data_IF_512493914052
#
_entry.id   IF_512493914052
#
_cell.length_a   1.000
_cell.length_b   1.000
_cell.length_c   1.000
_cell.angle_alpha   90.00
_cell.angle_beta   90.00
_cell.angle_gamma   90.00
#
_symmetry.space_group_name_H-M   'P 1'
#
loop_
_entity.id
_entity.type
_entity.pdbx_description
1 polymer ?
#
# COMPACT_ATOMS: atom_id res chain seq x y z
N UNK A 1 12.84 -15.96 23.36
CA UNK A 1 11.82 -15.82 22.08
C UNK A 1 11.91 -14.52 21.51
N UNK A 2 12.41 -14.33 20.04
CA UNK A 2 12.59 -13.35 19.91
C UNK A 2 11.41 -12.62 19.32
N UNK A 3 10.57 -11.69 19.97
CA UNK A 3 9.63 -10.62 19.46
C UNK A 3 9.92 -10.04 18.03
N UNK A 4 9.75 -10.46 16.83
CA UNK A 4 9.97 -9.50 15.73
C UNK A 4 8.44 -8.60 15.80
N UNK A 5 8.54 -7.62 15.79
CA UNK A 5 7.72 -6.56 15.34
C UNK A 5 7.59 -6.65 14.26
N UNK A 6 6.39 -6.90 14.10
CA UNK A 6 5.69 -6.23 12.76
C UNK A 6 5.50 -5.36 11.86
N UNK A 7 6.28 -4.67 11.38
CA UNK A 7 6.52 -2.77 11.33
C UNK A 7 5.08 -2.86 10.37
N UNK A 8 4.06 -2.40 10.74
CA UNK A 8 3.44 -1.67 9.33
C UNK A 8 3.46 -0.90 8.06
N UNK A 9 4.28 -1.06 7.74
CA UNK A 9 5.44 -0.07 6.57
C UNK A 9 4.26 0.01 5.56
N UNK A 10 3.70 1.35 4.81
CA UNK A 10 3.73 1.46 3.59
C UNK A 10 4.83 1.08 2.64
N UNK A 11 5.01 -0.32 2.08
CA UNK A 11 5.50 -1.03 1.79
C UNK A 11 4.85 -1.74 0.37
N UNK A 12 5.27 -1.64 -1.00
CA UNK A 12 4.97 -2.50 -2.18
C UNK A 12 3.93 -3.40 -1.57
N UNK A 13 4.06 -4.08 -0.80
CA UNK A 13 3.47 -4.98 0.12
C UNK A 13 2.17 -4.61 0.91
N UNK A 14 0.89 -4.80 0.57
CA UNK A 14 -0.11 -4.69 1.02
C UNK A 14 -1.12 -5.92 0.92
N UNK A 15 -0.93 -7.18 2.24
CA UNK A 15 -1.86 -8.24 2.12
C UNK A 15 -3.14 -7.71 2.00
N UNK A 16 -4.16 -6.65 2.16
CA UNK A 16 -5.41 -6.65 2.01
C UNK A 16 -5.60 -6.23 0.11
N UNK A 17 -4.69 -6.26 -0.20
CA UNK A 17 -5.00 -5.88 -1.79
C UNK A 17 -3.70 -6.63 -2.77
N UNK A 18 -3.08 -7.64 -2.19
CA UNK A 18 -2.28 -8.14 -2.89
C UNK A 18 -2.85 -9.07 -3.65
N UNK A 19 -4.09 -9.83 -3.20
CA UNK A 19 -4.60 -10.98 -4.68
C UNK A 19 -5.23 -10.02 -5.31
N UNK A 20 -6.05 -8.74 -4.93
CA UNK A 20 -6.90 -7.77 -6.22
C UNK A 20 -5.57 -7.86 -7.41
N UNK A 21 -4.57 -6.72 -6.71
CA UNK A 21 -2.98 -6.95 -7.36
C UNK A 21 -3.04 -7.86 -8.38
N UNK A 22 -2.64 -9.10 -8.00
CA UNK A 22 -1.96 -10.14 -8.54
C UNK A 22 -3.56 -10.57 -9.98
N UNK A 23 -4.47 -10.14 -9.63
CA UNK A 23 -5.63 -10.76 -10.13
C UNK A 23 -5.19 -9.41 -11.45
N UNK A 24 -4.73 -8.19 -11.27
CA UNK A 24 -5.08 -7.83 -12.63
C UNK A 24 -3.88 -8.29 -13.86
N UNK A 25 -2.69 -9.24 -13.48
CA UNK A 25 -1.79 -10.01 -14.09
C UNK A 25 -2.19 -11.18 -14.79
N UNK A 26 -3.29 -11.75 -14.50
CA UNK A 26 -4.04 -12.78 -15.02
C UNK A 26 -4.48 -12.78 -15.98
N UNK A 27 -4.48 -11.46 -16.90
CA UNK A 27 -5.06 -11.85 -18.79
C UNK A 27 -4.19 -12.75 -19.45
N UNK A 28 -3.24 -12.86 -19.25
CA UNK A 28 -2.53 -13.78 -20.17
C UNK A 28 -2.82 -15.32 -19.78
N UNK A 29 -3.66 -15.80 -18.63
CA UNK A 29 -3.98 -17.10 -18.52
C UNK A 29 -5.57 -17.25 -19.34
N UNK A 30 -6.33 -16.34 -19.63
CA UNK A 30 -7.67 -16.56 -20.12
C UNK A 30 -7.39 -16.32 -21.83
N UNK A 31 -6.70 -15.58 -21.81
CA UNK A 31 -6.88 -15.05 -23.77
C UNK A 31 -5.67 -16.73 -24.01
N UNK A 32 -6.97 -17.56 -24.57
CA UNK A 32 -6.34 -18.65 -25.33
C UNK A 32 -5.95 -18.66 -26.79
N UNK A 33 -5.01 -17.50 -26.93
CA UNK A 33 -4.33 -17.28 -28.12
C UNK A 33 -3.55 -15.29 -27.38
N UNK A 34 -1.82 -15.85 -27.24
CA UNK A 34 -1.17 -15.02 -27.14
C UNK A 34 -1.36 -13.88 -28.29
N UNK A 35 -2.05 -13.23 -28.00
CA UNK A 35 -2.28 -11.80 -29.13
C UNK A 35 -0.46 -10.85 -29.02
N UNK A 36 0.03 -10.99 -28.34
CA UNK A 36 1.03 -10.28 -28.57
C UNK A 36 2.35 -11.64 -27.43
N UNK A 37 3.67 -11.55 -28.66
CA UNK A 37 4.68 -12.32 -28.21
C UNK A 37 5.87 -11.30 -27.17
N UNK A 38 5.83 -9.98 -27.35
CA UNK A 38 6.99 -9.10 -26.55
C UNK A 38 5.88 -8.12 -26.14
N UNK A 39 6.45 -6.87 -25.44
CA UNK A 39 5.95 -6.21 -25.19
C UNK A 39 7.30 -4.98 -25.48
N UNK A 40 7.06 -3.32 -25.61
CA UNK A 40 8.09 -2.68 -25.63
C UNK A 40 7.81 -1.19 -24.85
N UNK A 41 8.43 -1.41 -23.57
CA UNK A 41 7.83 -0.33 -22.97
C UNK A 41 8.56 0.68 -22.87
N UNK A 42 8.47 2.01 -23.04
CA UNK A 42 9.11 3.36 -23.29
C UNK A 42 9.09 4.09 -21.99
N UNK A 43 9.95 4.15 -21.19
CA UNK A 43 10.66 4.97 -19.55
C UNK A 43 11.63 6.22 -20.11
N UNK A 44 11.53 7.32 -20.49
CA UNK A 44 11.84 8.54 -21.23
C UNK A 44 12.70 8.42 -22.05
N UNK A 45 13.80 7.87 -22.73
CA UNK A 45 14.93 7.70 -23.88
C UNK A 45 14.55 6.18 -23.85
N UNK A 46 14.78 5.71 -22.49
CA UNK A 46 14.65 3.93 -22.51
C UNK A 46 13.85 3.21 -23.56
N UNK A 47 14.08 2.43 -24.39
CA UNK A 47 13.10 1.80 -24.60
C UNK A 47 13.57 0.37 -24.18
N UNK A 48 12.72 -0.91 -23.54
CA UNK A 48 13.06 -2.26 -22.85
C UNK A 48 11.97 -2.50 -23.71
N UNK A 49 12.44 -3.82 -23.94
CA UNK A 49 11.93 -4.84 -24.79
C UNK A 49 11.81 -5.94 -23.64
N UNK A 50 10.14 -6.41 -23.12
CA UNK A 50 9.75 -7.63 -22.20
C UNK A 50 8.66 -8.68 -23.10
N UNK A 51 9.71 -9.47 -22.61
CA UNK A 51 9.08 -11.01 -23.15
C UNK A 51 8.35 -11.69 -21.41
N UNK A 52 7.01 -11.54 -21.93
CA UNK A 52 6.04 -12.16 -20.97
C UNK A 52 6.33 -13.34 -20.44
N UNK A 53 6.34 -13.82 -19.35
CA UNK A 53 6.73 -14.80 -18.70
C UNK A 53 5.20 -16.21 -19.27
N UNK A 54 5.67 -17.56 -19.64
CA UNK A 54 4.48 -18.10 -20.08
C UNK A 54 4.75 -19.08 -18.39
N UNK A 55 2.97 -19.07 -18.26
CA UNK A 55 2.67 -20.21 -16.87
C UNK A 55 1.89 -21.34 -17.22
N UNK A 56 2.27 -22.61 -16.86
CA UNK A 56 1.29 -24.09 -17.37
C UNK A 56 0.06 -23.97 -16.59
N UNK A 57 0.01 -23.19 -15.98
CA UNK A 57 -1.01 -23.15 -14.40
C UNK A 57 -1.41 -22.01 -13.71
N UNK A 58 -2.74 -21.91 -13.34
CA UNK A 58 -3.01 -20.65 -12.94
C UNK A 58 -2.28 -20.90 -11.27
N UNK A 59 -2.14 -22.36 -11.13
CA UNK A 59 -1.33 -22.44 -9.54
C UNK A 59 0.29 -22.12 -9.57
N UNK A 60 1.14 -22.40 -10.90
CA UNK A 60 2.40 -22.33 -11.34
C UNK A 60 2.35 -20.55 -11.72
N UNK A 61 1.29 -20.33 -11.98
CA UNK A 61 1.41 -18.18 -11.67
C UNK A 61 1.42 -17.87 -10.24
N UNK A 62 0.11 -18.19 -9.50
CA UNK A 62 0.21 -18.02 -8.05
C UNK A 62 1.38 -17.96 -7.32
N UNK A 63 2.24 -19.52 -7.63
CA UNK A 63 3.12 -20.25 -6.28
C UNK A 63 4.17 -19.18 -7.03
N UNK A 64 4.56 -18.62 -7.98
CA UNK A 64 5.51 -17.86 -8.89
C UNK A 64 5.55 -16.58 -8.64
N UNK A 65 4.46 -15.83 -8.23
CA UNK A 65 4.44 -14.46 -8.04
C UNK A 65 4.16 -14.18 -6.61
N UNK A 66 3.37 -15.42 -5.89
CA UNK A 66 3.00 -14.63 -4.46
C UNK A 66 3.21 -15.61 -3.73
N UNK A 67 4.73 -15.06 -2.89
CA UNK A 67 5.11 -16.57 -1.95
C UNK A 67 4.21 -16.74 -0.90
N UNK A 68 3.49 -15.96 -0.42
CA UNK A 68 2.16 -16.36 0.71
C UNK A 68 1.40 -17.96 0.29
N UNK A 69 1.45 -18.22 -0.94
CA UNK A 69 0.61 -19.20 -1.56
C UNK A 69 0.67 -20.89 -1.11
N UNK A 70 2.15 -20.75 -0.22
CA UNK A 70 2.84 -21.86 -0.41
C UNK A 70 1.90 -22.16 1.37
N UNK A 71 1.55 -21.21 2.13
CA UNK A 71 0.99 -21.12 3.69
C UNK A 71 -0.57 -21.46 3.87
N UNK A 72 -0.54 -20.46 2.51
CA UNK A 72 -2.07 -19.55 2.32
C UNK A 72 -2.87 -21.26 1.77
N UNK A 73 -2.53 -21.76 0.91
CA UNK A 73 -3.04 -22.86 -0.27
C UNK A 73 -4.73 -22.41 -0.66
N UNK A 74 -4.76 -21.28 -1.21
CA UNK A 74 -6.04 -20.54 -1.34
C UNK A 74 -6.37 -21.92 -2.81
N UNK A 75 -7.06 -22.11 -3.12
CA UNK A 75 -8.21 -22.33 -4.10
C UNK A 75 -8.74 -21.52 -4.80
N UNK A 76 -7.65 -20.49 -5.71
CA UNK A 76 -8.84 -19.32 -6.48
C UNK A 76 -9.27 -20.06 -7.79
N UNK A 77 -10.46 -19.27 -7.83
CA UNK A 77 -11.50 -19.41 -9.01
C UNK A 77 -10.87 -18.35 -10.14
N UNK A 78 -10.91 -19.12 -11.06
CA UNK A 78 -10.33 -18.66 -12.38
C UNK A 78 -11.05 -18.04 -13.25
N UNK A 79 -12.76 -18.11 -12.41
CA UNK A 79 -13.54 -17.42 -12.96
C UNK A 79 -14.41 -16.52 -12.33
N UNK A 80 -13.79 -16.38 -11.49
CA UNK A 80 -13.83 -15.12 -10.45
C UNK A 80 -13.11 -14.51 -9.76
N UNK A 81 -12.03 -13.57 -10.35
CA UNK A 81 -11.13 -12.83 -9.74
C UNK A 81 -11.41 -11.75 -8.28
N UNK A 82 -12.59 -11.30 -8.62
CA UNK A 82 -13.04 -10.64 -7.64
C UNK A 82 -13.63 -11.03 -6.34
N UNK A 83 -13.15 -12.49 -6.04
CA UNK A 83 -12.90 -13.07 -4.79
C UNK A 83 -12.03 -13.22 -4.01
N UNK A 84 -10.76 -12.93 -5.17
CA UNK A 84 -9.15 -13.79 -4.47
C UNK A 84 -9.39 -13.36 -3.43
N UNK A 85 -9.21 -11.41 -2.97
CA UNK A 85 -8.92 -10.88 -2.00
C UNK A 85 -9.72 -11.26 -0.67
N UNK A 86 -11.07 -11.89 -1.31
CA UNK A 86 -12.40 -11.76 0.12
C UNK A 86 -11.97 -13.36 0.70
N UNK A 87 -11.08 -14.10 -0.68
CA UNK A 87 -10.88 -15.58 0.22
C UNK A 87 -9.34 -15.58 1.26
N UNK A 88 -8.59 -14.55 1.00
CA UNK A 88 -7.53 -14.42 1.71
C UNK A 88 -7.79 -13.91 3.26
N UNK A 89 -8.92 -13.01 2.65
CA UNK A 89 -10.00 -11.63 4.09
C UNK A 89 -10.08 -13.06 5.23
N UNK A 90 -10.99 -14.30 4.26
CA UNK A 90 -11.86 -15.17 4.92
C UNK A 90 -10.94 -16.49 5.40
N UNK A 91 -9.25 -16.92 4.74
CA UNK A 91 -8.29 -17.60 5.43
C UNK A 91 -7.98 -17.09 6.63
N UNK A 92 -7.75 -16.17 6.86
CA UNK A 92 -7.24 -15.13 7.80
C UNK A 92 -8.65 -15.08 9.19
N UNK A 93 -9.47 -16.20 9.11
CA UNK A 93 -10.82 -15.96 10.04
C UNK A 93 -9.93 -16.41 11.54
N UNK A 94 -9.22 -17.11 11.76
CA UNK A 94 -9.16 -17.63 13.24
C UNK A 94 -8.06 -15.98 13.67
N UNK A 95 -7.98 -15.48 13.17
CA UNK A 95 -6.91 -14.47 12.94
C UNK A 95 -7.77 -13.09 12.32
N UNK A 96 -9.20 -13.03 12.11
CA UNK A 96 -9.82 -12.12 11.36
C UNK A 96 -10.29 -10.75 11.52
N UNK A 97 -9.19 -10.50 12.91
CA UNK A 97 -8.39 -8.88 12.93
C UNK A 97 -7.20 -8.65 12.35
N UNK A 98 -6.32 -9.36 11.81
CA UNK A 98 -5.18 -8.92 11.09
C UNK A 98 -5.72 -8.27 9.67
N UNK A 99 -6.53 -8.64 9.13
CA UNK A 99 -6.84 -7.88 7.92
C UNK A 99 -7.78 -6.62 8.38
N UNK A 100 -8.05 -6.55 8.80
CA UNK A 100 -9.21 -5.18 9.51
C UNK A 100 -7.77 -4.59 10.10
N UNK A 101 -7.43 -4.50 11.36
CA UNK A 101 -6.14 -4.34 11.85
C UNK A 101 -5.22 -3.47 11.18
N UNK A 102 -4.66 -4.45 9.61
CA UNK A 102 -3.82 -4.16 9.35
C UNK A 102 -4.55 -2.54 8.84
N UNK A 103 -5.78 -2.50 8.02
CA UNK A 103 -6.50 -1.32 7.66
C UNK A 103 -6.36 -0.28 8.44
N UNK A 104 -7.01 -0.22 9.44
CA UNK A 104 -7.11 0.70 10.74
C UNK A 104 -5.89 1.05 11.36
N UNK A 105 -5.01 0.27 11.39
CA UNK A 105 -3.67 0.52 12.18
C UNK A 105 -2.49 1.17 11.86
N UNK A 106 -2.02 1.70 13.05
CA UNK A 106 -0.39 2.79 12.41
C UNK A 106 0.70 1.87 13.25
N UNK A 107 1.96 1.83 12.78
CA UNK A 107 3.05 2.05 13.62
C UNK A 107 3.07 2.72 14.86
N UNK A 108 4.56 2.41 15.58
CA UNK A 108 4.44 3.45 16.89
C UNK A 108 4.48 4.95 16.17
N UNK A 109 4.24 6.02 16.75
CA UNK A 109 4.80 7.17 16.33
C UNK A 109 5.94 7.81 17.15
N UNK A 110 7.17 8.01 16.68
CA UNK A 110 8.17 8.54 17.63
C UNK A 110 8.44 9.94 16.94
N UNK A 111 8.47 10.85 18.15
CA UNK A 111 8.44 12.17 18.16
C UNK A 111 10.04 12.69 18.73
N UNK A 112 10.55 13.04 17.96
CA UNK A 112 12.06 13.87 18.66
C UNK A 112 12.32 14.84 18.91
N UNK A 113 12.25 15.30 20.37
CA UNK A 113 12.47 16.52 20.93
C UNK A 113 13.84 16.18 22.19
N UNK A 114 14.09 17.28 21.53
CA UNK A 114 15.65 17.74 22.44
C UNK A 114 16.79 16.42 22.88
N UNK A 115 16.80 15.61 21.46
CA UNK A 115 17.80 14.40 21.23
C UNK A 115 17.29 13.27 22.10
N UNK A 116 15.56 13.15 22.51
CA UNK A 116 15.16 12.20 23.29
C UNK A 116 13.82 11.41 21.77
N UNK A 117 13.83 10.56 21.97
CA UNK A 117 12.36 10.14 20.95
C UNK A 117 11.16 9.29 22.10
N UNK A 118 10.38 10.20 21.80
CA UNK A 118 9.41 10.10 22.63
C UNK A 118 8.52 8.79 21.81
N UNK A 119 7.65 8.18 21.85
CA UNK A 119 6.42 7.35 21.50
C UNK A 119 5.04 8.38 22.03
N UNK A 120 4.84 9.21 20.74
CA UNK A 120 3.70 9.80 21.07
C UNK A 120 2.44 9.33 20.32
N UNK A 121 2.24 8.45 19.82
CA UNK A 121 1.12 7.87 19.38
C UNK A 121 1.90 5.98 19.05
N UNK A 122 0.30 5.03 19.84
CA UNK A 122 0.59 3.36 19.81
C UNK A 122 -0.69 3.25 19.12
N UNK A 123 -0.53 2.37 18.20
CA UNK A 123 -1.92 1.82 17.61
C UNK A 123 -2.36 1.18 19.06
N UNK A 124 -4.20 1.49 18.53
CA UNK A 124 -5.04 0.26 19.22
C UNK A 124 -5.32 -0.96 19.31
N UNK A 125 -4.86 -0.92 17.54
CA UNK A 125 -5.02 -2.26 16.85
C UNK A 125 -3.75 -3.83 17.80
N UNK A 126 -4.29 -4.71 17.87
CA UNK A 126 -2.99 -5.59 18.48
C UNK A 126 -1.51 -5.93 17.36
N UNK A 127 -0.52 -6.43 17.78
CA UNK A 127 0.40 -7.03 17.20
C UNK A 127 -0.08 -7.95 16.21
N UNK A 128 0.23 -7.41 14.38
CA UNK A 128 -0.09 -8.46 13.48
C UNK A 128 0.15 -10.03 13.24
N UNK A 129 -0.63 -10.83 13.26
CA UNK A 129 0.05 -12.05 13.65
C UNK A 129 -0.71 -13.00 12.26
N UNK A 130 -0.02 -12.89 11.65
CA UNK A 130 -0.82 -13.79 9.46
C UNK A 130 -0.64 -15.24 10.01
N UNK A 131 -0.58 -16.17 9.32
CA UNK A 131 -0.69 -17.45 9.04
C UNK A 131 0.27 -18.15 8.80
N UNK A 132 0.77 -19.42 9.70
CA UNK A 132 2.21 -19.70 9.73
C UNK A 132 3.41 -18.67 9.71
N UNK A 133 3.14 -17.61 10.58
CA UNK A 133 3.83 -16.32 10.83
C UNK A 133 4.69 -15.83 9.82
N UNK A 134 4.19 -15.71 8.98
CA UNK A 134 4.87 -15.04 7.48
C UNK A 134 5.32 -13.77 7.69
N UNK A 135 6.12 -13.36 6.96
CA UNK A 135 6.12 -11.72 7.09
C UNK A 135 5.55 -10.87 5.74
N UNK A 136 5.15 -9.40 6.43
CA UNK A 136 4.89 -8.56 5.32
C UNK A 136 5.17 -8.81 3.94
N UNK A 137 6.66 -9.17 3.52
CA UNK A 137 7.08 -9.18 2.40
C UNK A 137 6.77 -10.21 1.50
N UNK A 138 5.95 -11.39 2.45
CA UNK A 138 5.64 -12.81 1.46
C UNK A 138 4.37 -12.64 0.73
N UNK A 139 3.68 -11.20 1.28
CA UNK A 139 2.60 -10.24 0.71
C UNK A 139 2.64 -10.08 -0.70
N UNK A 140 4.18 -9.61 -0.88
CA UNK A 140 4.06 -9.08 -2.21
C UNK A 140 3.94 -9.69 -3.25
N UNK A 141 3.75 -9.27 -4.23
CA UNK A 141 3.49 -9.64 -5.94
C UNK A 141 4.71 -9.09 -6.87
N UNK A 142 5.26 -10.45 -7.25
CA UNK A 142 7.11 -10.28 -7.39
C UNK A 142 6.33 -10.49 -8.80
N UNK A 143 5.95 -8.93 -9.55
CA UNK A 143 5.44 -9.23 -10.82
C UNK A 143 6.84 -9.43 -12.09
N UNK A 144 8.31 -8.90 -11.35
CA UNK A 144 8.84 -9.11 -11.65
C UNK A 144 9.58 -10.69 -12.43
N UNK A 145 8.96 -11.67 -11.34
CA UNK A 145 9.05 -12.95 -12.18
C UNK A 145 8.17 -13.31 -13.35
N UNK A 146 7.27 -12.22 -13.84
CA UNK A 146 5.94 -12.38 -14.98
C UNK A 146 6.83 -11.66 -16.10
N UNK A 147 7.72 -9.96 -15.88
CA UNK A 147 8.24 -9.19 -17.00
C UNK A 147 9.70 -9.35 -16.89
N UNK A 148 10.00 -9.79 -16.01
CA UNK A 148 11.69 -9.60 -15.70
C UNK A 148 12.07 -8.38 -15.07
N UNK A 149 13.38 -8.37 -15.08
CA UNK A 149 13.81 -7.02 -14.21
C UNK A 149 13.83 -5.47 -15.10
N UNK A 150 12.81 -4.75 -14.73
CA UNK A 150 12.61 -3.46 -15.69
C UNK A 150 12.82 -2.23 -14.88
N UNK A 151 13.34 -1.29 -15.15
CA UNK A 151 13.43 0.04 -14.08
C UNK A 151 12.45 0.74 -14.32
N UNK A 152 10.78 0.10 -13.45
CA UNK A 152 9.47 0.84 -13.27
C UNK A 152 9.28 0.67 -11.81
N UNK A 153 8.22 1.45 -11.72
CA UNK A 153 7.69 1.30 -10.32
C UNK A 153 6.66 0.15 -9.96
N UNK A 154 6.45 0.01 -8.97
CA UNK A 154 5.46 -1.23 -8.44
C UNK A 154 4.15 -0.89 -9.18
N UNK A 155 3.99 1.01 -9.16
CA UNK A 155 2.01 1.56 -9.44
C UNK A 155 2.63 1.87 -10.99
N UNK A 156 3.50 1.66 -11.60
CA UNK A 156 3.14 1.61 -13.27
C UNK A 156 3.07 0.16 -13.49
N UNK A 157 3.71 -1.18 -13.09
CA UNK A 157 3.26 -2.21 -13.60
C UNK A 157 2.05 -2.75 -13.39
N UNK A 158 1.02 -1.85 -12.28
CA UNK A 158 -0.10 -2.02 -11.81
C UNK A 158 -0.98 -1.75 -13.03
N UNK A 159 -0.43 -0.14 -13.70
CA UNK A 159 -1.12 0.74 -14.54
C UNK A 159 -1.05 -0.08 -15.68
N UNK A 160 0.35 -0.38 -16.32
CA UNK A 160 0.05 -1.62 -17.53
C UNK A 160 -0.61 -2.17 -17.65
N UNK A 161 -0.43 -3.62 -16.43
CA UNK A 161 -1.31 -4.65 -16.85
C UNK A 161 -3.15 -4.32 -16.85
N UNK A 162 -3.28 -3.48 -15.77
CA UNK A 162 -4.83 -2.89 -15.87
C UNK A 162 -5.32 -1.92 -17.12
N UNK A 163 -4.19 -1.20 -17.71
CA UNK A 163 -4.60 -0.69 -18.94
C UNK A 163 -4.76 -1.52 -20.43
N UNK A 164 -4.55 -2.59 -20.15
CA UNK A 164 -4.05 -3.74 -21.03
C UNK A 164 -5.29 -4.47 -21.19
N UNK A 165 -5.89 -4.70 -19.72
CA UNK A 165 -7.10 -5.17 -19.51
C UNK A 165 -8.11 -4.14 -20.06
N UNK A 166 -8.22 -2.92 -19.80
CA UNK A 166 -9.32 -2.42 -20.19
C UNK A 166 -9.35 -1.60 -21.45
N UNK A 167 -7.96 -1.96 -22.13
CA UNK A 167 -7.74 -1.65 -23.43
C UNK A 167 -8.56 -2.72 -24.41
N UNK A 168 -8.41 -3.88 -24.19
CA UNK A 168 -8.46 -4.97 -24.92
C UNK A 168 -9.08 -6.00 -24.09
N UNK A 169 -9.61 -6.06 -22.83
CA UNK A 169 -11.08 -7.08 -22.63
C UNK A 169 -12.38 -6.79 -23.21
N UNK A 170 -12.55 -7.55 -23.10
CA UNK A 170 -14.57 -7.60 -23.00
C UNK A 170 -15.00 -7.02 -21.98
N UNK A 171 -16.39 -6.86 -22.00
CA UNK A 171 -17.15 -6.22 -21.23
C UNK A 171 -16.94 -6.73 -20.27
N UNK A 172 -16.58 -7.80 -19.70
CA UNK A 172 -16.49 -8.55 -18.40
C UNK A 172 -15.05 -8.46 -17.74
N UNK A 173 -14.32 -8.64 -18.22
CA UNK A 173 -12.81 -8.18 -18.41
C UNK A 173 -13.08 -6.76 -17.84
N UNK A 174 -13.22 -6.04 -18.64
CA UNK A 174 -13.08 -4.50 -18.16
C UNK A 174 -14.19 -4.40 -16.76
N UNK A 175 -15.22 -4.61 -16.62
CA UNK A 175 -16.05 -5.11 -15.32
C UNK A 175 -15.22 -5.39 -14.39
N UNK A 176 -14.77 -6.59 -14.24
CA UNK A 176 -14.15 -6.76 -13.14
C UNK A 176 -12.49 -6.02 -12.76
N UNK A 177 -11.76 -5.62 -14.04
CA UNK A 177 -10.84 -4.94 -13.54
C UNK A 177 -11.30 -3.44 -12.85
N UNK A 178 -12.62 -3.05 -13.28
CA UNK A 178 -12.79 -1.86 -12.77
C UNK A 178 -12.54 -2.05 -10.81
N UNK A 179 -13.99 -3.13 -10.68
CA UNK A 179 -14.30 -3.70 -9.54
C UNK A 179 -12.76 -4.04 -8.96
N UNK A 180 -11.27 -4.74 -9.01
CA UNK A 180 -10.87 -4.75 -8.64
C UNK A 180 -9.53 -3.10 -8.51
N UNK A 181 -9.50 -2.49 -9.52
CA UNK A 181 -9.00 -1.39 -9.42
C UNK A 181 -9.83 -0.51 -7.55
N UNK A 182 -10.90 -0.38 -8.02
CA UNK A 182 -12.10 -0.05 -6.98
C UNK A 182 -11.78 -0.58 -5.15
N UNK A 183 -11.45 -2.13 -5.42
CA UNK A 183 -11.18 -2.78 -3.99
C UNK A 183 -9.90 -2.42 -3.84
N UNK A 184 -8.73 -2.22 -4.63
CA UNK A 184 -7.06 -1.64 -4.32
C UNK A 184 -7.28 -0.25 -3.86
N UNK A 185 -8.43 0.61 -4.36
CA UNK A 185 -8.08 1.88 -4.20
C UNK A 185 -8.67 2.30 -2.69
N UNK A 186 -9.72 1.65 -2.41
CA UNK A 186 -10.71 1.79 -1.17
C UNK A 186 -9.68 1.57 -0.03
N UNK A 187 -8.86 0.10 0.33
CA UNK A 187 -8.19 0.06 1.02
C UNK A 187 -6.59 0.41 1.24
N UNK A 188 -6.43 0.75 -0.15
CA UNK A 188 -4.98 1.61 -0.09
C UNK A 188 -5.27 3.01 0.70
N UNK A 189 -6.13 3.68 -0.18
CA UNK A 189 -6.42 4.69 0.66
C UNK A 189 -6.59 5.02 2.05
N UNK A 190 -7.25 3.56 2.21
CA UNK A 190 -8.06 3.98 4.13
C UNK A 190 -6.53 3.22 4.64
N UNK A 191 -5.91 2.75 4.46
CA UNK A 191 -4.28 2.27 5.16
C UNK A 191 -3.49 3.66 5.28
N UNK A 192 -3.50 4.81 3.91
CA UNK A 192 -2.77 5.23 3.95
C UNK A 192 -2.93 6.43 5.35
N UNK A 193 -4.52 7.08 4.74
CA UNK A 193 -5.28 7.57 5.69
C UNK A 193 -5.11 7.10 7.37
N UNK A 194 -5.34 6.23 7.85
CA UNK A 194 -4.71 5.90 8.98
C UNK A 194 -3.34 5.68 9.57
N UNK A 195 -2.47 5.77 8.34
CA UNK A 195 -1.12 5.69 9.16
C UNK A 195 -0.63 7.22 9.04
N UNK A 196 -1.56 8.46 8.99
CA UNK A 196 -1.16 9.71 8.99
C UNK A 196 -0.84 10.09 8.02
N UNK A 197 0.02 9.38 7.11
CA UNK A 197 1.13 9.50 6.17
C UNK A 197 0.54 10.52 4.61
N UNK A 198 -0.30 10.62 4.55
CA UNK A 198 -1.29 11.35 3.55
C UNK A 198 -0.63 12.47 3.59
N UNK A 199 -0.38 13.32 4.62
CA UNK A 199 0.37 14.38 4.98
C UNK A 199 1.95 14.41 3.93
N UNK A 200 2.48 13.23 3.90
CA UNK A 200 3.58 13.49 3.46
C UNK A 200 3.80 13.71 1.78
N UNK A 201 2.95 12.53 1.33
CA UNK A 201 2.62 12.45 0.12
C UNK A 201 1.84 13.65 -0.94
N UNK A 202 0.94 13.99 0.23
CA UNK A 202 -0.12 15.60 -0.58
C UNK A 202 0.88 16.76 -0.72
N UNK A 203 0.88 18.07 -1.50
CA UNK A 203 1.34 18.80 -1.11
C UNK A 203 1.18 19.49 -0.13
N UNK A 204 1.82 20.62 -0.08
CA UNK A 204 2.08 21.22 1.36
C UNK A 204 0.64 21.97 1.37
N UNK A 205 -0.02 23.03 0.48
CA UNK A 205 -1.33 23.76 0.36
C UNK A 205 -2.74 22.77 0.78
N UNK A 206 -2.63 21.86 -0.21
CA UNK A 206 -3.54 20.43 0.30
C UNK A 206 -3.57 19.83 1.90
N UNK A 207 -2.63 20.16 2.41
CA UNK A 207 -2.07 19.25 3.85
C UNK A 207 -2.80 20.82 4.70
N UNK A 208 -2.55 21.63 4.37
CA UNK A 208 -2.58 23.11 5.23
C UNK A 208 -4.29 22.97 5.19
N UNK A 209 -5.19 23.34 3.97
CA UNK A 209 -6.19 22.92 4.02
C UNK A 209 -7.07 21.88 4.84
N UNK A 210 -6.29 20.91 4.65
CA UNK A 210 -7.25 19.89 5.59
C UNK A 210 -6.95 19.84 7.16
N UNK A 211 -5.60 20.36 7.42
CA UNK A 211 -5.20 20.46 8.84
C UNK A 211 -6.20 21.95 9.45
N UNK A 212 -6.22 22.73 8.93
CA UNK A 212 -7.55 23.48 9.49
C UNK A 212 -8.48 23.44 9.17
N UNK A 213 -8.94 22.91 8.37
CA UNK A 213 -10.55 21.98 8.34
C UNK A 213 -11.07 21.37 9.35
N UNK A 214 -9.93 20.59 9.74
CA UNK A 214 -10.40 19.02 11.16
C UNK A 214 -9.17 19.67 11.81
N UNK A 215 -8.82 20.95 12.34
CA UNK A 215 -7.79 21.02 13.34
C UNK A 215 -7.10 20.09 13.86
N UNK A 216 -6.40 19.29 12.85
CA UNK A 216 -5.24 18.53 13.24
C UNK A 216 -3.91 18.96 13.39
N UNK A 217 -2.54 18.63 13.76
CA UNK A 217 -1.33 19.04 13.78
C UNK A 217 -0.49 18.39 13.14
N UNK A 218 0.31 18.82 12.39
CA UNK A 218 1.48 18.48 11.69
C UNK A 218 2.64 17.80 12.39
N UNK A 219 3.35 16.82 12.21
CA UNK A 219 3.99 16.62 13.54
C UNK A 219 5.56 15.70 12.00
N UNK A 220 6.75 16.35 12.62
CA UNK A 220 7.54 15.43 12.07
C UNK A 220 8.27 14.48 13.01
N UNK A 221 7.41 13.09 12.44
CA UNK A 221 7.84 12.31 13.51
C UNK A 221 8.89 10.47 12.53
N UNK A 222 8.62 9.60 13.30
CA UNK A 222 9.23 8.56 12.78
C UNK A 222 7.87 7.32 13.42
N UNK A 223 7.17 6.86 11.66
CA UNK A 223 6.49 5.43 11.87
C UNK A 223 7.19 4.53 12.27
N UNK A 224 7.07 3.98 12.94
CA UNK A 224 8.17 2.29 13.63
C UNK A 224 9.26 3.04 13.20
N UNK A 225 10.41 1.89 12.87
CA UNK A 225 11.63 2.08 12.54
C UNK A 225 12.25 2.87 11.12
N UNK A 226 10.93 3.57 10.89
CA UNK A 226 11.20 3.94 9.40
C UNK A 226 12.28 5.96 9.37
N UNK A 227 12.40 6.40 8.86
CA UNK A 227 12.94 7.48 8.53
C UNK A 227 11.46 8.88 8.91
N UNK A 228 12.22 9.63 8.74
CA UNK A 228 11.62 11.22 9.42
C UNK A 228 10.35 11.29 8.40
N UNK A 229 9.44 11.73 8.95
CA UNK A 229 8.02 11.65 8.09
C UNK A 229 7.07 12.85 8.61
N UNK A 230 6.70 13.86 7.52
CA UNK A 230 5.19 14.60 8.20
C UNK A 230 3.97 14.01 8.35
N UNK A 231 3.71 14.00 9.69
CA UNK A 231 2.55 12.88 10.13
C UNK A 231 1.22 13.73 10.32
N UNK A 232 -0.14 14.21 10.21
CA UNK A 232 -1.51 14.54 10.88
C UNK A 232 -1.51 13.92 11.49
N UNK A 233 -1.86 14.45 12.78
CA UNK A 233 -2.19 14.33 14.36
C UNK A 233 -3.58 14.82 15.14
N UNK A 234 -4.24 13.81 15.54
CA UNK A 234 -5.22 14.84 16.54
C UNK A 234 -4.81 14.81 17.86
N UNK A 235 -4.34 16.28 18.04
CA UNK A 235 -3.52 15.95 19.60
C UNK A 235 -5.18 16.49 20.59
N UNK A 236 -5.27 15.87 21.98
CA UNK A 236 -6.42 16.41 22.81
C UNK A 236 -5.79 17.57 23.24
N UNK A 237 -5.90 18.22 24.17
CA UNK A 237 -5.98 20.05 24.09
C UNK A 237 -5.15 20.20 25.24
N UNK A 238 -5.00 19.02 25.81
CA UNK A 238 -3.87 19.07 27.16
C UNK A 238 -2.11 18.58 26.40
N UNK A 239 -1.98 18.19 24.92
CA UNK A 239 -0.96 17.75 24.87
C UNK A 239 -0.05 19.06 24.44
N UNK A 240 1.11 18.88 25.34
CA UNK A 240 2.21 20.04 24.68
C UNK A 240 3.18 19.37 24.08
N UNK A 241 3.59 19.66 23.12
CA UNK A 241 4.96 19.28 21.88
C UNK A 241 6.10 19.99 22.24
N UNK A 242 5.68 21.31 22.60
CA UNK A 242 6.94 22.23 22.89
C UNK A 242 7.65 21.93 24.29
N UNK A 243 6.79 21.59 25.30
CA UNK A 243 7.15 21.56 26.47
C UNK A 243 8.03 19.98 26.79
N UNK A 244 8.95 19.76 27.27
CA UNK A 244 10.13 18.96 27.22
C UNK A 244 9.81 18.27 28.83
N UNK A 245 9.39 18.58 29.58
CA UNK A 245 8.76 18.14 31.18
C UNK A 245 7.50 17.67 31.03
N UNK A 246 6.24 18.17 30.11
CA UNK A 246 5.05 17.41 29.72
C UNK A 246 5.47 16.14 28.92
N UNK A 247 6.42 16.19 27.77
CA UNK A 247 7.06 15.10 27.27
C UNK A 247 7.44 13.68 27.98
N UNK A 248 8.45 14.35 29.11
CA UNK A 248 8.91 13.04 29.74
C UNK A 248 8.04 12.69 30.94
N UNK A 249 7.02 13.13 30.87
CA UNK A 249 5.71 12.85 32.44
C UNK A 249 4.39 11.47 31.72
N UNK A 250 4.65 12.10 29.73
CA UNK A 250 3.67 11.51 29.45
C UNK A 250 3.42 10.43 28.64
N UNK A 251 4.79 10.69 28.03
CA UNK A 251 5.02 9.85 26.40
C UNK A 251 6.62 9.11 27.14
N UNK A 252 6.19 7.72 26.63
CA UNK A 252 7.55 6.82 26.72
C UNK A 252 8.53 6.97 25.64
N UNK A 253 9.96 7.12 26.75
CA UNK A 253 11.13 7.49 26.01
C UNK A 253 11.83 5.87 25.44
N UNK A 254 12.63 5.72 24.88
CA UNK A 254 13.98 4.59 24.69
C UNK A 254 14.30 3.84 26.23
N UNK A 255 14.36 5.12 27.10
CA UNK A 255 14.65 4.58 28.60
C UNK A 255 13.50 4.04 28.94
N UNK A 256 12.42 4.01 28.81
CA UNK A 256 10.99 2.73 29.10
C UNK A 256 11.15 1.56 28.69
N UNK A 257 11.96 1.55 27.31
CA UNK A 257 11.82 -0.18 26.52
C UNK A 257 13.28 -0.06 26.54
N UNK A 258 13.60 -0.90 27.58
CA UNK A 258 15.09 -2.02 27.76
C UNK A 258 14.82 -3.06 27.22
N UNK A 259 15.93 -3.66 26.31
CA UNK A 259 16.19 -4.94 26.36
C UNK A 259 15.33 -6.06 26.13
N UNK A 260 13.94 -5.83 25.27
CA UNK A 260 12.73 -6.63 25.12
C UNK A 260 11.39 -6.27 26.64
N UNK A 261 12.04 -5.39 27.19
CA UNK A 261 11.07 -5.38 28.38
C UNK A 261 10.48 -3.87 28.39
N UNK A 262 9.71 -3.52 28.49
CA UNK A 262 8.74 -2.67 28.80
C UNK A 262 8.47 -1.90 30.29
N UNK A 263 9.15 -1.12 31.12
CA UNK A 263 9.13 -0.48 32.66
C UNK A 263 7.56 -0.77 32.61
N UNK A 264 7.22 -0.98 34.12
CA UNK A 264 6.08 -0.15 34.34
C UNK A 264 5.67 1.29 34.26
N UNK A 265 6.35 1.88 34.26
CA UNK A 265 6.45 3.73 34.24
C UNK A 265 6.10 3.33 32.59
N UNK A 266 6.81 2.85 31.59
CA UNK A 266 6.41 2.66 30.45
C UNK A 266 5.45 2.37 29.61
N UNK A 267 4.90 1.24 30.22
CA UNK A 267 3.48 0.48 29.96
C UNK A 267 2.29 1.77 30.62
N UNK A 268 2.51 2.42 31.57
CA UNK A 268 1.41 3.74 31.77
C UNK A 268 1.53 4.59 31.11
N UNK A 269 2.95 5.34 30.71
CA UNK A 269 2.93 6.50 29.73
C UNK A 269 2.16 5.40 28.35
N UNK A 270 2.55 4.82 27.56
CA UNK A 270 1.96 3.77 26.53
C UNK A 270 0.86 3.52 26.48
N UNK A 271 -0.30 3.21 27.88
CA UNK A 271 -1.46 3.45 28.20
C UNK A 271 -2.14 4.86 28.00
N UNK A 272 -1.25 5.72 28.44
CA UNK A 272 -2.02 7.53 28.31
C UNK A 272 -2.03 8.26 27.34
N UNK A 273 -0.75 7.22 26.36
CA UNK A 273 -0.69 8.09 25.40
C UNK A 273 -1.97 7.85 24.00
N UNK A 274 -2.87 6.54 24.23
CA UNK A 274 -3.56 6.50 23.34
C UNK A 274 -5.25 7.07 23.27
N UNK A 275 -5.02 7.78 24.40
CA UNK A 275 -6.00 9.08 24.93
C UNK A 275 -5.60 10.22 24.32
N UNK A 276 -4.46 10.96 24.52
CA UNK A 276 -4.10 11.89 24.44
C UNK A 276 -3.63 12.12 22.26
N UNK A 277 -3.11 11.31 21.98
CA UNK A 277 -2.48 11.53 20.29
C UNK A 277 -3.04 10.44 19.48
N UNK A 278 -4.15 10.69 18.45
CA UNK A 278 -4.52 10.13 17.75
C UNK A 278 -3.78 10.05 15.97
N UNK A 279 -3.90 9.68 15.02
CA UNK A 279 -3.48 9.91 13.94
C UNK A 279 -5.11 10.72 13.51
N UNK A 280 -4.70 11.97 12.60
CA UNK A 280 -5.53 12.49 12.56
C UNK A 280 -6.57 12.09 11.17
N UNK A 281 -7.65 11.21 11.07
CA UNK A 281 -8.41 10.37 10.86
C UNK A 281 -9.70 10.19 10.75
N UNK A 282 -10.66 10.83 10.13
CA UNK A 282 -11.94 10.44 10.31
C UNK A 282 -12.62 10.05 8.86
N UNK A 283 -14.08 9.76 8.65
CA UNK A 283 -14.55 9.10 7.43
C UNK A 283 -14.71 10.41 6.60
N UNK A 284 -14.44 11.56 7.17
CA UNK A 284 -14.89 12.97 6.19
C UNK A 284 -13.38 13.07 5.76
N UNK A 285 -12.08 12.91 6.49
CA UNK A 285 -11.11 13.24 6.04
C UNK A 285 -10.79 11.83 4.58
N UNK A 286 -11.20 11.26 4.31
CA UNK A 286 -11.22 9.86 4.06
C UNK A 286 -11.70 10.15 2.44
N UNK A 287 -12.91 10.70 2.50
CA UNK A 287 -13.83 11.61 1.41
C UNK A 287 -13.41 12.79 0.96
N UNK A 288 -12.50 13.32 1.82
CA UNK A 288 -11.79 14.27 1.07
C UNK A 288 -10.57 14.34 0.56
N UNK A 289 -9.98 13.22 0.75
CA UNK A 289 -8.37 12.62 0.25
C UNK A 289 -8.87 11.51 -0.88
N UNK A 290 -10.38 10.98 -1.09
CA UNK A 290 -10.72 10.60 -2.15
C UNK A 290 -10.41 11.49 -3.32
N UNK A 291 -11.11 12.33 -2.54
CA UNK A 291 -11.37 13.97 -4.01
C UNK A 291 -9.82 14.33 -4.47
N UNK A 292 -8.66 14.73 -3.58
CA UNK A 292 -7.70 15.05 -3.61
C UNK A 292 -6.71 14.31 -4.52
N UNK A 293 -6.76 13.14 -4.30
CA UNK A 293 -6.05 12.41 -5.00
C UNK A 293 -6.82 11.36 -6.64
N UNK A 294 -8.00 12.27 -6.96
CA UNK A 294 -8.51 12.25 -8.35
C UNK A 294 -7.35 13.10 -9.35
N UNK A 295 -6.60 13.64 -8.60
CA UNK A 295 -5.79 15.09 -9.50
C UNK A 295 -4.47 14.47 -9.52
N UNK A 296 -3.50 14.14 -10.03
CA UNK A 296 -1.78 13.87 -10.02
C UNK A 296 -1.11 15.27 -9.54
N UNK A 297 -1.69 16.37 -9.83
CA UNK A 297 -1.32 17.63 -9.39
C UNK A 297 -1.04 17.89 -7.89
N UNK A 298 -2.07 17.26 -6.69
CA UNK A 298 -2.04 17.29 -5.89
C UNK A 298 -0.98 16.10 -5.00
N UNK A 299 -0.13 15.41 -5.89
CA UNK A 299 0.80 14.70 -5.01
C UNK A 299 2.11 15.04 -5.03
N UNK A 300 2.56 14.95 -4.14
CA UNK A 300 3.85 15.44 -3.56
C UNK A 300 5.27 14.60 -4.30
N UNK A 301 6.00 15.59 -4.88
CA UNK A 301 7.36 14.70 -5.70
C UNK A 301 8.70 15.05 -4.37
N UNK A 302 8.30 15.51 -3.15
CA UNK A 302 9.47 15.31 -2.38
C UNK A 302 9.07 14.19 -1.42
N UNK A 303 8.03 13.54 -1.57
CA UNK A 303 7.73 11.89 -0.54
C UNK A 303 8.93 10.72 -1.05
N UNK A 304 9.03 10.14 -0.41
CA UNK A 304 10.24 8.97 -0.85
C UNK A 304 9.32 7.79 -1.81
N UNK A 305 10.05 7.64 -2.69
CA UNK A 305 9.67 6.58 -3.78
C UNK A 305 8.89 5.73 -3.44
N UNK A 306 8.64 4.91 -2.23
CA UNK A 306 7.71 3.81 -1.47
C UNK A 306 6.41 4.28 -1.06
N UNK A 307 6.09 5.71 -0.58
CA UNK A 307 5.37 6.16 -0.54
C UNK A 307 4.72 7.22 -1.42
N UNK A 308 5.41 7.67 -2.70
CA UNK A 308 5.25 8.15 -3.95
C UNK A 308 4.19 6.88 -3.93
N UNK A 309 5.15 5.57 -4.72
CA UNK A 309 4.01 4.55 -5.44
C UNK A 309 3.12 4.57 -4.48
N UNK A 310 2.88 4.19 -3.26
CA UNK A 310 1.28 4.42 -2.25
C UNK A 310 0.66 5.06 -3.50
N UNK A 311 1.41 6.64 -3.29
CA UNK A 311 0.17 7.41 -3.77
C UNK A 311 -0.33 7.67 -5.11
N UNK A 312 0.23 6.98 -5.97
CA UNK A 312 0.48 6.44 -7.44
C UNK A 312 -1.00 5.44 -7.73
N UNK A 313 -0.34 4.52 -6.89
CA UNK A 313 -1.53 3.26 -6.90
C UNK A 313 -3.29 3.64 -6.76
N UNK A 314 -2.99 4.64 -5.66
CA UNK A 314 -4.65 5.40 -5.29
C UNK A 314 -4.94 6.46 -6.27
N UNK A 315 -4.08 7.25 -7.06
CA UNK A 315 -4.61 8.22 -8.25
C UNK A 315 -5.10 7.21 -9.73
N UNK A 316 -3.74 6.57 -9.49
CA UNK A 316 -4.55 5.79 -10.91
C UNK A 316 -5.52 4.94 -10.87
N UNK A 317 -5.90 4.00 -9.48
CA UNK A 317 -7.00 3.59 -9.32
C UNK A 317 -8.26 4.56 -9.18
N UNK A 318 -8.15 5.56 -8.51
CA UNK A 318 -9.18 6.77 -8.59
C UNK A 318 -9.47 6.97 -10.04
N UNK A 319 -8.77 7.77 -11.19
CA UNK A 319 -8.67 8.17 -12.16
C UNK A 319 -8.99 7.47 -13.27
N UNK A 320 -8.38 6.14 -13.20
CA UNK A 320 -8.71 5.41 -13.84
C UNK A 320 -8.02 5.90 -15.43
N UNK A 321 -6.99 6.56 -15.48
CA UNK A 321 -6.48 7.07 -16.74
C UNK A 321 -5.41 5.95 -17.51
N UNK A 322 -5.61 5.40 -18.19
CA UNK A 322 -5.08 4.25 -18.68
C UNK A 322 -4.00 4.56 -19.39
N UNK A 323 -2.85 3.55 -19.52
CA UNK A 323 -1.78 3.97 -21.05
C UNK A 323 -2.44 3.38 -21.80
N UNK A 324 -2.00 4.42 -23.15
CA UNK A 324 -2.22 4.14 -24.29
C UNK A 324 -1.15 3.28 -24.94
N UNK A 325 -1.85 2.31 -25.58
CA UNK A 325 -1.16 1.30 -26.36
C UNK A 325 -0.52 1.38 -27.77
N UNK A 326 0.27 1.34 -28.54
CA UNK A 326 0.39 1.32 -29.91
C UNK A 326 0.44 -0.19 -30.01
N UNK A 327 -0.11 -0.96 -31.08
CA UNK A 327 -0.04 -2.06 -31.88
C UNK A 327 1.05 -2.46 -33.05
N UNK A 328 2.15 -2.92 -32.90
CA UNK A 328 2.93 -3.41 -33.72
C UNK A 328 2.96 -4.41 -34.65
N UNK A 329 2.42 -4.22 -36.27
CA UNK A 329 2.00 -5.30 -36.80
C UNK A 329 2.96 -6.51 -37.40
N UNK A 330 3.08 -7.70 -37.58
CA UNK A 330 3.97 -8.54 -38.39
C UNK A 330 3.34 -8.39 -39.71
N UNK A 331 4.44 -8.77 -40.68
CA UNK A 331 4.05 -9.16 -42.71
C UNK A 331 2.24 -9.53 -42.26
N UNK A 332 2.12 -10.60 -41.52
CA UNK A 332 1.02 -11.20 -41.60
C UNK A 332 -0.44 -10.67 -41.37
N UNK A 333 -0.22 -9.06 -40.85
CA UNK A 333 -1.18 -7.92 -40.26
C UNK A 333 -1.75 -8.98 -38.95
N UNK A 334 -1.37 -9.78 -38.24
CA UNK A 334 -1.11 -9.92 -36.88
C UNK A 334 -0.11 -9.18 -35.87
N UNK A 335 -0.71 -8.86 -34.75
CA UNK A 335 0.30 -8.07 -34.11
C UNK A 335 1.21 -8.87 -33.06
N UNK A 336 2.46 -8.42 -33.17
CA UNK A 336 3.24 -8.87 -32.71
C UNK A 336 4.14 -8.56 -31.36
N UNK A 337 3.76 -7.08 -31.24
CA UNK A 337 4.28 -6.56 -30.21
C UNK A 337 2.76 -5.57 -29.68
N UNK A 338 2.99 -4.84 -28.52
CA UNK A 338 2.44 -3.84 -28.31
C UNK A 338 3.52 -2.94 -27.16
N UNK A 339 3.68 -1.47 -27.87
CA UNK A 339 4.73 -0.48 -26.94
C UNK A 339 3.55 0.82 -26.38
N UNK A 340 4.08 0.38 -25.02
CA UNK A 340 3.47 1.88 -23.95
C UNK A 340 4.65 2.47 -23.91
N UNK A 341 4.41 3.78 -23.24
CA UNK A 341 4.63 4.94 -22.56
C UNK A 341 4.14 4.97 -21.15
N UNK A 342 5.34 5.07 -20.36
CA UNK A 342 5.11 5.11 -19.04
C UNK A 342 5.46 6.35 -18.24
#
# INVERSE_FOLDING_TARGET
>A
MLFILLFIRLCLCNPTTCLSELALGTWRIHTRKPRYISSNIVNGETTTNVDIRHFDSLDDFITNLWAAQKTYNLNLDINDYTKWQSQLDNADTTTSTSIKNYLIGHDRIYYLSSKVNYIISDSNTPALKWKGNIGNKDFNIDFTSLIGKINLGYSDIIKIFSSINLQYGDSDTKSMTNKLLDNINTRRLTKLANTGLYSTVLKHDKIQSLVEKYGFTLVDGKLGGSKTSTISLSLDKSVNLDDNNYLSQNFASKKDIQENEITQEGKTKLQKTKGLVTVGVNDNVIKDLDTLFSDSDNISTLARKGEIDHAKIIHFTKSKDIITFSENKGSNSKITSITCKV
#
